data_IF_222002843733
#
_entry.id   IF_222002843733
#
_cell.length_a   1.000
_cell.length_b   1.000
_cell.length_c   1.000
_cell.angle_alpha   90.00
_cell.angle_beta   90.00
_cell.angle_gamma   90.00
#
_symmetry.space_group_name_H-M   'P 1'
#
loop_
_entity.id
_entity.type
_entity.pdbx_description
1 polymer ?
#
# COMPACT_ATOMS: atom_id res chain seq x y z
N UNK A 1 4.79 -5.89 -15.98
CA UNK A 1 5.29 -6.08 -14.75
C UNK A 1 5.06 -4.79 -14.36
N UNK A 2 4.55 -4.33 -12.93
CA UNK A 2 3.98 -3.23 -12.20
C UNK A 2 5.75 -3.04 -11.39
N UNK A 3 5.76 -1.62 -11.52
CA UNK A 3 6.48 -1.10 -10.90
C UNK A 3 6.74 -0.60 -9.79
N UNK A 4 8.06 -0.64 -8.40
CA UNK A 4 7.51 -0.46 -7.10
C UNK A 4 7.60 1.30 -7.11
N UNK A 5 7.99 1.55 -7.62
CA UNK A 5 8.22 3.39 -7.65
C UNK A 5 6.77 3.93 -8.07
N UNK A 6 6.27 3.21 -8.56
CA UNK A 6 4.44 3.58 -9.14
C UNK A 6 3.26 3.32 -8.19
N UNK A 7 3.90 1.99 -7.43
CA UNK A 7 2.96 2.17 -6.50
C UNK A 7 3.17 2.80 -5.08
N UNK A 8 4.70 3.14 -4.92
CA UNK A 8 5.31 3.93 -3.53
C UNK A 8 4.82 5.14 -4.06
N UNK A 9 4.71 6.10 -5.04
CA UNK A 9 4.29 7.52 -5.45
C UNK A 9 2.71 7.35 -5.48
N UNK A 10 2.02 6.39 -5.83
CA UNK A 10 0.37 6.60 -5.32
C UNK A 10 0.15 6.28 -4.19
N UNK A 11 0.77 5.54 -3.20
CA UNK A 11 0.55 5.40 -1.82
C UNK A 11 1.09 6.60 -1.17
N UNK A 12 2.24 7.57 -1.55
CA UNK A 12 2.45 8.47 -0.93
C UNK A 12 1.42 9.39 -1.47
N UNK A 13 1.09 9.50 -2.58
CA UNK A 13 0.05 10.64 -3.07
C UNK A 13 -1.22 10.54 -2.39
N UNK A 14 -1.27 9.47 -2.26
CA UNK A 14 -2.85 8.74 -1.06
C UNK A 14 -2.51 9.66 0.27
N UNK A 15 -1.84 8.96 1.06
CA UNK A 15 -1.15 9.28 2.50
C UNK A 15 -0.56 10.57 2.57
N UNK A 16 -0.51 11.65 1.25
CA UNK A 16 -0.17 13.12 1.25
C UNK A 16 -1.15 13.92 2.27
N UNK A 17 -2.67 13.47 2.58
CA UNK A 17 -3.54 13.93 3.45
C UNK A 17 -4.53 13.16 4.08
N UNK A 18 -3.54 11.72 4.53
CA UNK A 18 -3.77 10.72 5.90
C UNK A 18 -2.97 11.57 7.15
N UNK A 19 -3.03 11.19 8.28
CA UNK A 19 -2.19 10.84 9.15
C UNK A 19 -1.05 9.89 9.02
N UNK A 20 -1.22 8.70 8.43
CA UNK A 20 -0.68 7.39 8.26
C UNK A 20 0.59 7.66 7.43
N UNK A 21 1.29 7.06 7.05
CA UNK A 21 2.49 6.98 6.63
C UNK A 21 3.14 5.65 5.62
N UNK A 22 3.69 5.76 4.59
CA UNK A 22 4.48 4.60 4.01
C UNK A 22 5.44 4.21 4.58
N UNK A 23 5.43 2.96 4.69
CA UNK A 23 5.98 1.83 5.66
C UNK A 23 7.11 0.93 4.72
N UNK A 24 6.03 0.00 3.68
CA UNK A 24 7.36 -0.79 3.01
C UNK A 24 6.21 -1.07 1.47
N UNK A 25 7.20 -1.20 0.53
CA UNK A 25 6.13 -1.44 -0.29
C UNK A 25 7.04 -2.75 -0.99
N UNK A 26 6.15 -4.00 -1.18
CA UNK A 26 6.84 -5.55 -1.48
C UNK A 26 5.72 -5.43 -2.84
N UNK A 27 6.83 -5.86 -3.76
CA UNK A 27 6.02 -6.41 -4.94
C UNK A 27 6.72 -7.70 -5.47
N UNK A 28 5.68 -9.08 -5.79
CA UNK A 28 5.95 -10.69 -5.14
C UNK A 28 6.27 -10.66 -6.94
N UNK A 29 6.94 -12.21 -7.74
CA UNK A 29 6.55 -12.50 -8.66
C UNK A 29 5.62 -12.61 -9.48
N UNK A 30 4.46 -12.42 -8.80
CA UNK A 30 3.17 -12.51 -9.71
C UNK A 30 2.30 -11.39 -9.68
N UNK A 31 3.01 -10.19 -9.48
CA UNK A 31 2.07 -9.05 -9.09
C UNK A 31 1.85 -8.61 -8.41
N UNK A 32 2.25 -9.53 -7.12
CA UNK A 32 1.56 -9.49 -5.64
C UNK A 32 1.95 -8.47 -5.06
N UNK A 33 1.38 -6.99 -5.06
CA UNK A 33 1.59 -5.79 -4.12
C UNK A 33 0.94 -6.18 -2.60
N UNK A 34 2.29 -6.32 -2.25
CA UNK A 34 1.89 -5.72 -0.72
C UNK A 34 2.08 -4.18 -0.12
N UNK A 35 1.35 -3.10 0.47
CA UNK A 35 1.45 -2.06 1.04
C UNK A 35 1.33 -2.30 1.92
N UNK A 36 2.37 -1.79 3.08
CA UNK A 36 2.42 -1.49 4.14
C UNK A 36 2.47 -0.37 4.77
N UNK A 37 1.66 0.23 5.59
CA UNK A 37 1.00 1.92 6.03
C UNK A 37 1.13 2.08 7.65
N UNK A 38 1.77 2.39 8.35
CA UNK A 38 1.88 3.11 10.10
C UNK A 38 1.61 4.65 10.32
N UNK A 39 0.70 4.44 11.65
CA UNK A 39 0.41 5.99 12.33
C UNK A 39 0.95 5.68 13.68
N UNK A 40 1.47 6.98 14.49
CA UNK A 40 1.96 7.05 15.39
C UNK A 40 0.90 7.11 16.44
N UNK A 41 -0.52 7.21 16.26
CA UNK A 41 -1.44 6.42 17.40
C UNK A 41 -2.13 5.20 16.98
N UNK A 42 -3.03 5.14 15.83
CA UNK A 42 -3.08 3.82 15.30
C UNK A 42 -3.65 4.00 14.11
N UNK A 43 -3.55 2.89 13.18
CA UNK A 43 -4.13 2.97 11.75
C UNK A 43 -5.54 2.51 11.57
N UNK A 44 -6.67 2.97 11.06
CA UNK A 44 -7.82 2.14 10.95
C UNK A 44 -7.81 1.67 9.61
N UNK A 45 -9.27 0.48 9.63
CA UNK A 45 -9.13 -0.55 8.65
C UNK A 45 -9.86 0.86 7.63
N UNK A 46 -10.29 1.66 7.62
CA UNK A 46 -10.70 2.46 6.47
C UNK A 46 -9.90 3.20 5.76
N UNK A 47 -8.64 3.47 6.61
CA UNK A 47 -7.40 4.22 6.18
C UNK A 47 -6.58 3.04 4.91
N UNK A 48 -6.41 1.68 5.13
CA UNK A 48 -6.04 0.42 4.66
C UNK A 48 -7.18 0.91 3.35
N UNK A 49 -8.53 0.45 3.73
CA UNK A 49 -9.15 0.62 2.58
C UNK A 49 -9.40 1.82 1.49
N UNK A 50 -9.28 3.00 2.24
CA UNK A 50 -9.06 4.13 1.19
C UNK A 50 -7.46 4.42 0.63
N UNK A 51 -6.66 3.67 1.32
CA UNK A 51 -5.58 3.64 0.24
C UNK A 51 -5.58 2.35 -1.17
N UNK A 52 -6.30 1.12 -0.68
CA UNK A 52 -6.27 0.40 -1.58
C UNK A 52 -7.27 0.88 -2.71
N UNK A 53 -8.18 1.26 -2.26
CA UNK A 53 -9.12 2.15 -3.41
C UNK A 53 -7.96 2.97 -4.28
N UNK A 54 -7.48 4.23 -3.80
CA UNK A 54 -6.69 4.68 -4.14
C UNK A 54 -6.08 4.28 -5.33
N UNK A 55 -5.06 3.36 -4.62
CA UNK A 55 -4.46 2.78 -5.98
C UNK A 55 -4.81 1.78 -6.79
N UNK A 56 -5.95 1.16 -6.72
CA UNK A 56 -6.68 0.74 -7.60
C UNK A 56 -6.95 1.51 -8.71
N UNK A 57 -7.68 2.43 -8.50
CA UNK A 57 -8.17 3.58 -9.35
C UNK A 57 -7.31 4.01 -9.94
N UNK A 58 -6.28 4.16 -9.75
CA UNK A 58 -5.03 3.92 -10.91
C UNK A 58 -3.90 3.50 -11.48
N UNK A 59 -4.03 2.26 -10.84
CA UNK A 59 -3.20 1.07 -11.49
C UNK A 59 -4.64 0.08 -11.79
N UNK A 60 -3.73 -0.02 -13.38
CA UNK A 60 -5.23 -0.72 -14.33
C UNK A 60 -4.99 -2.42 -14.39
N UNK A 61 -6.25 -2.37 -13.60
CA UNK A 61 -6.52 -4.34 -13.31
C UNK A 61 -6.91 -5.20 -14.22
N UNK A 62 -7.46 -4.51 -15.65
CA UNK A 62 -7.67 -5.16 -17.10
C UNK A 62 -6.13 -5.32 -17.72
N UNK A 63 -5.46 -4.48 -17.67
CA UNK A 63 -4.21 -4.41 -18.37
C UNK A 63 -3.04 -5.36 -18.11
N UNK A 64 -2.96 -5.44 -16.64
CA UNK A 64 -2.04 -6.36 -16.09
C UNK A 64 -2.91 -7.40 -14.62
N UNK A 65 -2.77 -8.39 -14.71
CA UNK A 65 -3.22 -9.06 -13.68
C UNK A 65 -1.97 -9.11 -12.53
N UNK A 66 -2.53 -8.37 -11.33
CA UNK A 66 -1.99 -7.76 -9.77
C UNK A 66 -2.92 -8.25 -8.84
N UNK A 67 -2.56 -8.70 -7.70
CA UNK A 67 -3.01 -8.78 -6.38
C UNK A 67 -2.33 -7.67 -5.45
N UNK A 68 -3.19 -6.58 -4.88
CA UNK A 68 -3.33 -5.98 -3.96
C UNK A 68 -3.18 -6.04 -2.42
N UNK A 69 -2.90 -5.93 -1.83
CA UNK A 69 -2.59 -6.11 -0.23
C UNK A 69 -2.17 -5.02 0.57
N UNK A 70 -3.17 -3.99 0.90
CA UNK A 70 -2.60 -2.83 2.15
C UNK A 70 -3.30 -3.50 3.59
N UNK A 71 -2.03 -3.41 4.52
CA UNK A 71 -1.82 -4.20 5.87
C UNK A 71 -1.10 -2.79 7.06
N UNK A 72 -1.62 -2.69 7.94
CA UNK A 72 -0.80 -1.49 8.60
C UNK A 72 0.47 -2.55 9.37
N UNK A 73 1.53 -1.97 9.72
CA UNK A 73 2.73 -2.37 10.17
C UNK A 73 2.59 -2.25 11.92
N UNK A 74 1.62 -3.53 12.26
CA UNK A 74 1.81 -4.26 13.53
C UNK A 74 2.73 -4.44 14.55
N UNK A 75 2.51 -4.89 15.64
CA UNK A 75 3.53 -5.86 16.11
C UNK A 75 3.94 -6.93 16.23
N UNK A 76 3.17 -7.82 14.86
CA UNK A 76 3.66 -9.08 14.07
C UNK A 76 5.28 -8.92 13.42
N UNK A 77 5.70 -7.65 13.14
CA UNK A 77 7.36 -7.66 12.92
C UNK A 77 7.99 -7.37 14.28
N UNK A 78 8.78 -8.20 14.09
CA UNK A 78 9.83 -7.86 14.96
C UNK A 78 11.25 -6.72 14.62
N UNK A 79 11.57 -5.96 14.89
CA UNK A 79 12.19 -4.38 14.35
C UNK A 79 13.27 -5.50 13.08
N UNK A 80 13.09 -4.83 12.08
CA UNK A 80 14.12 -5.35 11.09
C UNK A 80 15.42 -4.12 11.25
#
# INVERSE_FOLDING_TARGET
>A
MIERNTVMRLAEAALAYSACYLVDVVIGADNAIVVEIDHDEAVSIDDCVALSQYIEQHLDRDAEDYELEVTSAGLDRPFK
#
